data_IF_017064696557
#
_entry.id   IF_017064696557
#
_cell.length_a   1.000
_cell.length_b   1.000
_cell.length_c   1.000
_cell.angle_alpha   90.00
_cell.angle_beta   90.00
_cell.angle_gamma   90.00
#
_symmetry.space_group_name_H-M   'P 1'
#
loop_
_entity.id
_entity.type
_entity.pdbx_description
1 polymer ?
#
# COMPACT_ATOMS: atom_id res chain seq x y z
N UNK A 1 -11.01 -16.03 -12.03
CA UNK A 1 -9.42 -15.14 -12.47
C UNK A 1 -9.42 -13.94 -12.00
N UNK A 2 -8.49 -14.17 -11.29
CA UNK A 2 -7.70 -12.79 -10.68
C UNK A 2 -6.96 -11.87 -11.28
N UNK A 3 -7.11 -10.43 -11.22
CA UNK A 3 -6.36 -9.73 -12.01
C UNK A 3 -4.68 -9.68 -11.46
N UNK A 4 -4.46 -10.17 -10.34
CA UNK A 4 -3.54 -10.58 -9.60
C UNK A 4 -2.45 -11.71 -10.16
N UNK A 5 -3.72 -12.72 -11.50
CA UNK A 5 -2.70 -13.74 -11.49
C UNK A 5 -1.92 -12.99 -12.87
N UNK A 6 -2.14 -11.78 -13.27
CA UNK A 6 -1.09 -11.16 -14.57
C UNK A 6 0.17 -11.16 -13.84
N UNK A 7 1.18 -11.30 -14.78
CA UNK A 7 2.77 -11.22 -14.79
C UNK A 7 3.25 -10.31 -13.82
N UNK A 8 4.08 -10.22 -12.98
CA UNK A 8 4.81 -9.60 -12.15
C UNK A 8 5.80 -8.94 -12.57
N UNK A 9 5.69 -7.50 -12.64
CA UNK A 9 6.65 -6.97 -13.17
C UNK A 9 7.24 -5.89 -11.95
N UNK A 10 9.02 -6.68 -11.54
CA UNK A 10 9.77 -5.39 -11.01
C UNK A 10 9.61 -4.54 -11.24
N UNK A 11 9.67 -3.59 -9.81
CA UNK A 11 9.99 -1.66 -10.04
C UNK A 11 11.70 -1.93 -10.64
N UNK A 12 11.72 -0.42 -11.52
CA UNK A 12 12.84 -0.63 -12.18
C UNK A 12 13.81 -0.25 -11.33
N UNK A 13 14.22 0.00 -10.13
CA UNK A 13 14.27 0.61 -8.96
C UNK A 13 14.82 -0.57 -8.26
N UNK A 14 16.24 -0.96 -8.21
CA UNK A 14 16.55 -2.31 -7.86
C UNK A 14 16.24 -2.35 -6.01
N UNK A 15 16.26 -1.35 -5.24
CA UNK A 15 16.17 -1.19 -3.71
C UNK A 15 14.51 -1.46 -3.42
N UNK A 16 13.72 -1.35 -4.10
CA UNK A 16 11.96 -1.71 -3.78
C UNK A 16 12.39 -3.03 -4.42
N UNK A 17 12.37 -3.59 -5.78
CA UNK A 17 12.73 -4.93 -6.02
C UNK A 17 12.93 -5.86 -5.26
N UNK A 18 14.35 -5.54 -4.29
CA UNK A 18 14.71 -6.17 -3.77
C UNK A 18 14.64 -6.30 -2.50
N UNK A 19 13.65 -5.02 -2.05
CA UNK A 19 12.73 -5.27 -0.71
C UNK A 19 11.42 -5.99 -0.66
N UNK A 20 10.72 -6.13 -1.64
CA UNK A 20 9.79 -7.06 -1.97
C UNK A 20 10.16 -8.32 -1.91
N UNK A 21 11.62 -8.70 -2.42
CA UNK A 21 12.21 -9.99 -2.74
C UNK A 21 12.35 -10.32 -1.29
N UNK A 22 13.20 -9.55 -0.38
CA UNK A 22 13.29 -10.25 0.48
C UNK A 22 12.03 -10.62 1.92
N UNK A 23 10.91 -9.15 1.86
CA UNK A 23 9.72 -9.61 2.05
C UNK A 23 8.95 -10.83 1.77
N UNK A 24 9.11 -11.11 0.58
CA UNK A 24 8.34 -12.83 0.41
C UNK A 24 9.10 -13.87 0.44
N UNK A 25 10.65 -13.65 0.79
CA UNK A 25 11.59 -14.89 1.15
C UNK A 25 11.36 -14.93 2.73
N UNK A 26 11.30 -14.03 3.57
CA UNK A 26 11.38 -14.39 4.85
C UNK A 26 9.59 -14.06 5.73
N UNK A 27 8.70 -14.00 4.97
CA UNK A 27 6.97 -13.69 5.38
C UNK A 27 7.61 -12.54 6.30
N UNK A 28 7.76 -11.77 5.88
CA UNK A 28 7.90 -10.26 6.52
C UNK A 28 8.84 -9.97 8.01
N UNK A 29 9.83 -10.96 8.14
CA UNK A 29 9.98 -11.60 9.66
C UNK A 29 11.48 -10.56 9.35
N UNK A 30 11.82 -9.94 8.40
CA UNK A 30 13.08 -8.98 8.31
C UNK A 30 12.46 -7.77 8.44
N UNK A 31 13.48 -6.35 8.63
CA UNK A 31 12.62 -5.03 8.64
C UNK A 31 13.34 -4.94 7.36
N UNK A 32 12.45 -3.35 7.07
CA UNK A 32 12.84 -2.80 5.79
C UNK A 32 13.44 -1.78 6.13
N UNK A 33 14.93 -1.26 5.02
CA UNK A 33 15.64 -0.24 5.14
C UNK A 33 15.20 0.74 5.11
N UNK A 34 13.76 1.03 4.53
CA UNK A 34 13.30 1.94 3.89
C UNK A 34 11.96 2.33 4.58
N UNK A 35 10.75 1.37 5.44
CA UNK A 35 9.47 1.67 5.71
C UNK A 35 9.90 1.10 7.24
N UNK A 36 11.10 0.51 7.89
CA UNK A 36 11.26 -0.07 9.32
C UNK A 36 10.39 -1.23 9.59
N UNK A 37 10.29 -1.25 11.09
CA UNK A 37 10.33 -3.14 11.25
C UNK A 37 8.57 -3.11 10.78
N UNK A 38 7.68 -2.27 10.94
CA UNK A 38 6.18 -3.23 10.57
C UNK A 38 5.75 -2.98 9.37
N UNK A 39 6.15 -3.12 8.39
CA UNK A 39 5.21 -3.41 6.73
C UNK A 39 5.07 -4.38 6.11
N UNK A 40 4.10 -3.98 5.22
CA UNK A 40 3.61 -4.61 4.09
C UNK A 40 4.06 -4.89 2.79
N UNK A 41 3.86 -5.75 1.69
CA UNK A 41 3.49 -5.57 0.03
C UNK A 41 2.15 -5.48 -0.18
N UNK A 42 2.19 -4.08 -1.39
CA UNK A 42 0.80 -4.03 -1.71
C UNK A 42 0.72 -4.57 -2.92
N UNK A 43 0.01 -5.24 -3.60
CA UNK A 43 -0.33 -5.11 -4.78
C UNK A 43 -1.26 -4.69 -5.81
N UNK A 44 -0.70 -4.46 -6.49
CA UNK A 44 -1.55 -3.18 -7.31
C UNK A 44 -1.40 -3.85 -8.77
N UNK A 45 -2.82 -3.66 -10.00
CA UNK A 45 -2.69 -4.30 -11.60
C UNK A 45 -2.37 -2.40 -12.19
N UNK A 46 -1.31 -2.86 -13.10
CA UNK A 46 -0.19 -1.38 -13.52
C UNK A 46 -1.27 -0.91 -14.22
N UNK A 47 -1.79 0.64 -14.51
CA UNK A 47 -3.45 1.12 -15.01
C UNK A 47 -2.88 1.20 -16.20
N UNK A 48 -1.55 1.07 -17.26
CA UNK A 48 -0.94 0.89 -18.28
C UNK A 48 -0.64 -0.39 -18.82
N UNK A 49 -0.09 -0.75 -18.16
CA UNK A 49 0.65 -2.22 -18.30
C UNK A 49 -0.21 -3.52 -18.23
N UNK A 50 -0.93 -3.38 -16.85
CA UNK A 50 -2.01 -4.79 -16.69
C UNK A 50 -1.11 -5.33 -15.92
N UNK A 51 0.18 -5.17 -15.97
CA UNK A 51 1.18 -6.48 -15.04
C UNK A 51 0.79 -5.65 -12.98
N UNK A 52 1.01 -7.17 -12.50
CA UNK A 52 1.12 -6.89 -11.43
C UNK A 52 2.77 -5.88 -10.85
N UNK A 53 2.07 -4.62 -10.17
CA UNK A 53 3.37 -4.30 -9.28
C UNK A 53 3.35 -4.31 -8.15
N UNK A 54 4.32 -4.46 -6.98
CA UNK A 54 4.42 -4.75 -5.74
C UNK A 54 4.98 -3.83 -4.91
N UNK A 55 5.04 -3.31 -3.64
CA UNK A 55 5.27 -1.63 -3.52
C UNK A 55 5.24 -2.03 -1.79
N UNK A 56 6.29 -2.02 -1.44
CA UNK A 56 6.60 -1.67 0.16
C UNK A 56 6.16 -0.66 0.98
N UNK A 57 5.06 -0.69 1.65
CA UNK A 57 4.71 0.70 2.48
C UNK A 57 4.58 -0.20 4.20
N UNK A 58 4.59 1.12 4.91
CA UNK A 58 3.99 0.77 6.63
C UNK A 58 2.53 0.18 6.73
N UNK A 59 3.02 -0.46 7.58
CA UNK A 59 1.73 -1.18 7.90
C UNK A 59 0.85 -0.24 9.01
N UNK A 60 -0.83 -0.28 8.21
CA UNK A 60 -1.41 0.33 9.23
C UNK A 60 -2.96 -0.08 8.93
N UNK A 61 -3.02 -0.75 10.04
CA UNK A 61 -4.28 -1.36 10.26
C UNK A 61 -4.95 -1.29 11.29
N UNK A 62 -6.46 -1.89 11.51
CA UNK A 62 -7.46 -2.00 12.53
C UNK A 62 -7.56 -3.03 12.75
N UNK A 63 -8.45 -3.09 14.20
CA UNK A 63 -8.63 -4.51 14.49
C UNK A 63 -9.87 -5.10 13.76
N UNK A 64 -10.52 -4.67 12.70
CA UNK A 64 -11.37 -5.03 11.91
C UNK A 64 -10.99 -5.95 10.64
N UNK A 65 -9.64 -5.82 10.71
CA UNK A 65 -8.66 -7.13 9.54
C UNK A 65 -8.67 -5.37 7.96
N UNK A 66 -9.30 -4.28 8.16
CA UNK A 66 -8.66 -3.45 7.24
C UNK A 66 -7.67 -2.65 7.52
N UNK A 67 -6.78 -2.21 5.98
CA UNK A 67 -5.73 -1.76 6.57
C UNK A 67 -6.42 -0.30 5.78
N UNK A 68 -5.19 0.54 6.19
CA UNK A 68 -5.04 1.66 4.77
C UNK A 68 -3.51 2.22 4.46
N UNK A 69 -3.36 2.55 3.14
CA UNK A 69 -2.09 2.92 2.37
C UNK A 69 -2.36 4.33 2.10
N UNK A 70 -1.02 5.05 2.28
CA UNK A 70 -1.03 6.37 2.45
C UNK A 70 -0.13 6.99 1.12
N UNK A 71 -0.58 7.46 -0.09
CA UNK A 71 -0.13 7.99 -1.07
C UNK A 71 1.41 9.08 -0.79
N UNK A 72 2.02 9.01 0.42
CA UNK A 72 2.73 10.44 0.92
C UNK A 72 3.87 10.21 0.27
N UNK A 73 4.40 9.37 -0.40
CA UNK A 73 5.92 9.64 -1.17
C UNK A 73 6.89 10.75 -0.63
N UNK A 74 6.82 10.34 0.63
CA UNK A 74 7.71 11.65 1.60
C UNK A 74 7.63 13.15 1.38
N UNK A 75 5.92 13.38 0.68
CA UNK A 75 5.72 14.74 0.59
C UNK A 75 6.04 15.12 -0.88
N UNK A 76 6.68 13.97 -1.42
CA UNK A 76 6.81 14.40 -2.87
C UNK A 76 5.62 15.15 -3.91
N UNK A 77 5.89 16.35 -4.86
CA UNK A 77 4.95 16.60 -5.23
C UNK A 77 3.95 15.96 -6.35
N UNK A 78 4.61 14.46 -6.79
CA UNK A 78 3.24 13.71 -7.46
C UNK A 78 3.17 12.39 -6.34
N UNK A 79 2.15 12.30 -6.82
CA UNK A 79 1.44 11.03 -6.37
C UNK A 79 2.43 9.58 -6.63
N UNK A 80 2.53 8.82 -5.84
CA UNK A 80 3.03 7.28 -6.46
C UNK A 80 2.43 6.96 -7.35
N UNK A 81 2.95 5.90 -7.91
CA UNK A 81 1.99 5.14 -9.01
C UNK A 81 1.26 4.44 -8.73
N UNK A 82 1.34 3.54 -7.82
CA UNK A 82 0.24 2.88 -7.42
C UNK A 82 -0.87 3.46 -6.87
N UNK A 83 -1.29 4.73 -6.83
CA UNK A 83 -1.97 5.87 -6.52
C UNK A 83 -2.97 5.72 -8.27
N UNK A 84 -2.53 5.79 -8.99
CA UNK A 84 -2.96 5.59 -9.71
C UNK A 84 -3.83 4.60 -10.52
N UNK A 85 -2.80 3.18 -10.36
CA UNK A 85 -3.21 2.39 -10.35
C UNK A 85 -4.46 1.92 -9.51
N UNK A 86 -4.60 2.23 -8.70
CA UNK A 86 -6.02 1.45 -7.50
C UNK A 86 -7.12 2.57 -7.72
N UNK A 87 -6.69 3.75 -8.28
CA UNK A 87 -7.97 4.78 -9.13
C UNK A 87 -8.57 4.11 -10.10
N UNK A 88 -7.76 3.80 -11.41
CA UNK A 88 -8.09 2.91 -12.25
C UNK A 88 -8.78 1.50 -11.98
N UNK A 89 -8.02 0.73 -11.20
CA UNK A 89 -8.77 -0.56 -10.60
C UNK A 89 -8.63 -1.16 -8.91
N UNK A 90 -9.63 -0.60 -8.50
CA UNK A 90 -10.04 -0.42 -7.33
C UNK A 90 -10.08 -1.61 -6.41
N UNK A 91 -8.94 -2.67 -6.49
CA UNK A 91 -8.79 -3.58 -5.89
C UNK A 91 -7.37 -3.98 -5.65
N UNK A 92 -6.75 -4.45 -4.21
CA UNK A 92 -5.45 -4.76 -4.16
C UNK A 92 -5.59 -5.96 -3.55
N UNK A 93 -4.37 -6.82 -3.59
CA UNK A 93 -3.67 -7.94 -2.56
C UNK A 93 -2.40 -7.33 -1.86
N UNK A 94 -2.93 -7.81 -0.90
CA UNK A 94 -1.53 -7.57 0.73
C UNK A 94 -0.95 -8.32 1.05
N UNK A 95 0.22 -8.58 1.17
CA UNK A 95 0.83 -9.81 2.14
C UNK A 95 1.33 -8.86 3.30
N UNK A 96 0.95 -9.72 4.08
CA UNK A 96 0.90 -9.37 5.36
C UNK A 96 1.55 -10.39 6.39
N UNK A 97 2.74 -10.19 6.33
CA UNK A 97 3.71 -11.79 7.31
C UNK A 97 3.30 -12.76 6.02
N UNK A 98 3.17 -13.92 6.73
CA UNK A 98 2.39 -14.94 5.27
C UNK A 98 1.39 -15.34 4.97
N UNK A 99 0.61 -14.35 5.60
CA UNK A 99 -1.02 -14.00 4.93
C UNK A 99 -0.80 -13.13 3.41
N UNK A 100 -1.64 -13.42 2.50
CA UNK A 100 -1.93 -12.84 1.50
C UNK A 100 -2.86 -12.87 0.84
N UNK A 101 -4.04 -11.90 1.21
CA UNK A 101 -5.25 -11.64 0.59
C UNK A 101 -5.73 -10.55 -0.32
N UNK A 102 -7.07 -10.71 -0.81
CA UNK A 102 -7.59 -9.87 -1.84
C UNK A 102 -8.33 -8.63 -0.85
N UNK A 103 -8.76 -7.68 -1.52
CA UNK A 103 -8.74 -6.45 -0.86
C UNK A 103 -9.60 -5.24 -1.53
N UNK A 104 -11.03 -5.00 -1.39
CA UNK A 104 -11.62 -3.85 -1.96
C UNK A 104 -11.36 -2.38 -1.72
N UNK A 105 -11.51 -1.69 -2.70
CA UNK A 105 -10.22 -0.49 -2.00
C UNK A 105 -11.08 0.85 -2.53
N UNK A 106 -11.31 1.73 -1.49
CA UNK A 106 -11.64 2.98 -1.37
C UNK A 106 -11.12 4.18 -0.96
N UNK A 107 -10.88 5.08 -1.68
CA UNK A 107 -10.09 6.47 -1.54
C UNK A 107 -11.23 7.07 -0.07
N UNK A 108 -10.76 7.44 0.74
CA UNK A 108 -11.61 7.71 1.95
C UNK A 108 -11.19 9.76 1.99
N UNK A 109 -12.28 10.15 2.53
CA UNK A 109 -12.13 11.48 2.23
C UNK A 109 -13.00 11.83 3.97
N UNK A 110 -13.09 13.36 4.25
CA UNK A 110 -13.72 13.53 5.45
C UNK A 110 -13.29 12.40 6.59
N UNK A 111 -13.97 12.59 7.60
CA UNK A 111 -14.09 11.45 9.04
C UNK A 111 -13.21 10.13 8.77
N UNK A 112 -13.75 9.29 7.53
CA UNK A 112 -12.69 8.11 7.30
C UNK A 112 -11.07 8.51 7.42
N UNK A 113 -10.82 9.47 6.61
CA UNK A 113 -9.97 9.82 6.21
C UNK A 113 -9.22 10.47 7.63
N UNK A 114 -10.00 11.40 7.90
CA UNK A 114 -8.89 12.02 9.63
C UNK A 114 -8.80 10.47 11.10
N UNK A 115 -9.98 9.44 10.74
CA UNK A 115 -9.39 8.57 11.49
C UNK A 115 -8.18 7.19 11.24
N UNK A 116 -8.18 7.53 9.54
CA UNK A 116 -6.76 6.76 9.23
C UNK A 116 -5.91 7.54 9.24
N UNK A 117 -5.66 8.29 9.03
CA UNK A 117 -4.46 9.71 9.13
C UNK A 117 -3.91 9.74 10.42
N UNK A 118 -5.10 9.37 11.72
CA UNK A 118 -4.90 9.67 13.31
C UNK A 118 -3.82 8.53 13.47
N UNK A 119 -4.09 7.17 12.91
CA UNK A 119 -3.90 6.01 13.42
C UNK A 119 -3.08 5.69 12.27
N UNK A 120 -2.54 6.10 11.28
CA UNK A 120 -1.17 6.21 10.48
C UNK A 120 0.15 6.99 10.59
N UNK A 121 -0.54 8.45 11.54
CA UNK A 121 0.84 8.44 12.31
C UNK A 121 0.86 8.42 13.88
N UNK A 122 0.10 7.31 14.48
CA UNK A 122 0.78 6.98 15.72
C UNK A 122 1.75 5.77 15.23
N UNK A 123 1.51 5.36 14.08
CA UNK A 123 2.52 4.34 13.14
C UNK A 123 4.01 5.02 12.55
N UNK A 124 3.69 5.82 11.90
CA UNK A 124 4.18 6.92 11.36
C UNK A 124 4.67 8.27 11.00
N UNK A 125 5.42 8.69 12.64
CA UNK A 125 4.70 10.24 12.70
C UNK A 125 5.14 11.34 11.64
N UNK A 126 5.75 10.96 10.47
CA UNK A 126 6.41 11.91 9.64
C UNK A 126 4.88 12.00 8.48
N UNK A 127 3.76 11.51 8.72
CA UNK A 127 2.70 11.63 7.86
C UNK A 127 2.11 12.81 8.11
N UNK A 128 2.43 13.73 9.34
CA UNK A 128 2.00 14.89 9.65
C UNK A 128 2.91 15.92 8.82
N UNK A 129 3.79 15.99 8.87
CA UNK A 129 4.93 16.76 8.17
C UNK A 129 5.36 16.67 7.01
N UNK A 130 4.73 15.26 5.84
CA UNK A 130 4.98 15.41 4.94
C UNK A 130 3.48 15.96 4.20
N UNK A 131 2.33 15.73 4.53
CA UNK A 131 1.44 16.69 4.08
C UNK A 131 1.64 18.37 4.08
N UNK A 132 2.38 18.55 5.07
CA UNK A 132 2.91 20.15 5.82
C UNK A 132 3.75 20.83 4.33
N UNK A 133 4.37 19.67 3.56
CA UNK A 133 5.70 20.24 2.77
C UNK A 133 5.25 20.23 1.34
N UNK A 134 3.82 19.47 1.10
CA UNK A 134 3.12 19.56 -0.25
C UNK A 134 1.97 20.31 0.15
N UNK A 135 1.47 20.90 -1.38
CA UNK A 135 0.40 21.12 -1.56
C UNK A 135 -0.60 20.22 -1.91
N UNK A 136 -0.33 19.14 -2.47
CA UNK A 136 -1.48 17.94 -2.90
C UNK A 136 -1.97 17.40 -1.32
N UNK A 137 -3.27 17.05 -1.57
CA UNK A 137 -3.62 16.72 -0.85
C UNK A 137 -3.62 15.02 -1.28
N UNK A 138 -2.41 14.56 0.00
CA UNK A 138 -2.27 13.76 -0.16
C UNK A 138 -2.91 12.23 0.32
N UNK A 139 -3.51 11.58 -0.81
CA UNK A 139 -4.53 10.15 -0.94
C UNK A 139 -4.45 8.84 0.22
N UNK A 140 -5.35 8.53 0.92
CA UNK A 140 -5.64 7.90 1.92
C UNK A 140 -6.36 6.57 1.07
N UNK A 141 -6.43 5.20 0.92
CA UNK A 141 -7.61 4.11 0.48
C UNK A 141 -7.21 3.63 1.86
N UNK A 142 -8.77 2.48 2.10
CA UNK A 142 -9.44 2.25 2.77
C UNK A 142 -9.12 0.72 2.03
N UNK A 143 -8.43 -0.82 2.57
CA UNK A 143 -8.73 -1.56 2.14
C UNK A 143 -9.38 -2.56 2.69
N UNK A 144 -10.73 -2.89 2.36
CA UNK A 144 -11.74 -4.17 2.91
C UNK A 144 -11.17 -5.18 2.95
N UNK A 145 -11.44 -6.55 3.56
CA UNK A 145 -11.12 -7.35 3.08
C UNK A 145 -12.14 -8.40 2.53
N UNK A 146 -11.89 -8.77 1.19
CA UNK A 146 -12.87 -9.11 -0.17
C UNK A 146 -13.45 -10.60 0.14
N UNK A 147 -14.76 -10.54 0.02
CA UNK A 147 -15.24 -11.64 0.51
C UNK A 147 -14.98 -12.62 -0.42
N UNK A 148 -14.40 -13.79 0.33
CA UNK A 148 -14.34 -15.35 -0.40
C UNK A 148 -15.72 -15.62 -0.84
N UNK A 149 -15.45 -15.90 -1.97
CA UNK A 149 -16.40 -16.28 -3.03
C UNK A 149 -16.60 -17.94 -2.72
N UNK A 150 -17.23 -19.06 -2.42
CA UNK A 150 -17.37 -20.46 -1.65
C UNK A 150 -17.38 -20.71 -3.48
#
# INVERSE_FOLDING_TARGET
VSPFDAPYEPSPWEPIAEEVELYERTAGAEPSAVVGDDWIILWTVGARSGTVRKTPLVRIADDAGCYAVIGSMGGAPNNPQWVHNLRALPLARLQDGAEVREFDVLEVEGDARSEWWTRANQVWPEYDTYQASTERHIPVFELAPRAVTP
#
